data_IF_296644650130
#
_entry.id   IF_296644650130
#
_cell.length_a   1.000
_cell.length_b   1.000
_cell.length_c   1.000
_cell.angle_alpha   90.00
_cell.angle_beta   90.00
_cell.angle_gamma   90.00
#
_symmetry.space_group_name_H-M   'P 1'
#
loop_
_entity.id
_entity.type
_entity.pdbx_description
1 polymer ?
#
# COMPACT_ATOMS: atom_id res chain seq x y z
N UNK A 1 -12.58 2.15 9.76
CA UNK A 1 -13.12 2.29 8.50
C UNK A 1 -14.61 1.65 8.76
N UNK A 2 -14.02 0.48 8.92
CA UNK A 2 -15.25 -0.66 8.84
C UNK A 2 -16.15 -0.18 9.78
N UNK A 3 -15.30 0.45 11.31
CA UNK A 3 -16.50 0.51 12.25
C UNK A 3 -17.54 1.33 11.55
N UNK A 4 -17.34 2.95 11.18
CA UNK A 4 -17.47 3.95 10.74
C UNK A 4 -18.81 3.32 9.28
N UNK A 5 -18.66 3.30 8.98
CA UNK A 5 -19.65 2.38 7.57
C UNK A 5 -20.25 1.33 8.72
N UNK A 6 -20.08 0.52 9.42
CA UNK A 6 -21.35 0.00 9.90
C UNK A 6 -22.06 0.67 11.27
N UNK A 7 -21.24 1.59 12.00
CA UNK A 7 -22.10 2.47 12.51
C UNK A 7 -23.23 3.39 11.80
N UNK A 8 -22.81 3.82 10.58
CA UNK A 8 -23.55 4.55 8.98
C UNK A 8 -24.74 3.34 8.80
N UNK A 9 -24.38 2.48 8.84
CA UNK A 9 -25.56 1.15 8.59
C UNK A 9 -26.26 1.21 9.22
N UNK A 10 -26.24 1.09 10.78
CA UNK A 10 -27.30 0.81 11.74
C UNK A 10 -27.81 2.30 12.12
N UNK A 11 -27.63 3.40 11.76
CA UNK A 11 -27.92 4.36 12.08
C UNK A 11 -28.82 4.99 10.85
N UNK A 12 -28.70 4.03 9.23
CA UNK A 12 -29.61 4.02 8.41
C UNK A 12 -30.75 3.42 8.36
N UNK A 13 -30.65 1.95 9.31
CA UNK A 13 -31.73 1.12 9.33
C UNK A 13 -32.65 1.14 10.76
N UNK A 14 -32.14 1.99 11.95
CA UNK A 14 -32.60 2.42 12.84
C UNK A 14 -33.83 3.68 12.33
N UNK A 15 -33.11 4.49 11.44
CA UNK A 15 -33.80 5.39 11.16
C UNK A 15 -35.13 5.36 10.08
N UNK A 16 -34.64 4.22 9.53
CA UNK A 16 -35.45 3.55 8.83
C UNK A 16 -36.60 3.14 9.09
N UNK A 17 -36.50 2.41 10.82
CA UNK A 17 -37.44 1.92 11.70
C UNK A 17 -38.51 2.65 12.35
N UNK A 18 -37.63 4.12 12.71
CA UNK A 18 -38.54 4.88 13.48
C UNK A 18 -39.15 5.60 12.40
N UNK A 19 -38.74 5.83 11.06
CA UNK A 19 -39.67 6.16 10.01
C UNK A 19 -40.71 5.69 9.56
N UNK A 20 -40.58 4.72 9.44
CA UNK A 20 -42.13 2.84 9.78
C UNK A 20 -43.18 3.74 10.75
N UNK A 21 -42.42 3.42 11.77
CA UNK A 21 -43.10 3.63 13.20
C UNK A 21 -44.26 5.10 13.27
N UNK A 22 -43.44 6.21 13.13
CA UNK A 22 -44.32 7.39 13.18
C UNK A 22 -45.07 7.33 11.72
N UNK A 23 -44.94 6.94 10.94
CA UNK A 23 -46.12 6.68 9.80
C UNK A 23 -47.42 5.67 10.09
N UNK A 24 -47.13 4.37 11.00
CA UNK A 24 -47.87 3.95 11.64
C UNK A 24 -48.93 4.43 12.46
N UNK A 25 -48.25 5.36 13.00
CA UNK A 25 -49.07 6.08 14.46
C UNK A 25 -49.56 7.39 13.12
N UNK A 26 -49.29 8.01 12.42
CA UNK A 26 -49.90 8.78 11.65
C UNK A 26 -51.06 7.89 10.96
N UNK A 27 -51.03 7.12 10.38
CA UNK A 27 -52.47 6.19 10.09
C UNK A 27 -53.47 5.59 11.19
N UNK A 28 -52.98 5.38 12.16
CA UNK A 28 -53.78 5.08 13.10
C UNK A 28 -54.88 6.39 14.12
N UNK A 29 -53.84 7.39 14.31
CA UNK A 29 -54.34 8.65 14.42
C UNK A 29 -55.21 9.28 13.50
N UNK A 30 -55.09 9.04 12.34
CA UNK A 30 -55.94 9.62 11.36
C UNK A 30 -57.12 9.21 10.96
N UNK A 31 -57.61 7.78 11.59
CA UNK A 31 -58.33 6.47 11.61
C UNK A 31 -59.57 6.93 12.97
N UNK A 32 -58.85 7.34 13.78
CA UNK A 32 -59.77 8.06 15.24
C UNK A 32 -59.96 9.39 14.95
N UNK A 33 -59.98 10.25 13.98
CA UNK A 33 -59.68 11.75 14.10
C UNK A 33 -61.16 12.39 14.50
N UNK A 34 -61.40 12.67 15.53
CA UNK A 34 -62.72 13.61 16.33
C UNK A 34 -62.39 14.85 16.84
N UNK A 35 -60.84 14.86 16.60
CA UNK A 35 -60.52 16.28 17.67
C UNK A 35 -59.40 17.04 17.04
N UNK A 36 -59.59 18.21 16.73
CA UNK A 36 -58.36 18.87 16.25
C UNK A 36 -56.74 18.72 16.44
N UNK A 37 -56.84 18.09 17.73
CA UNK A 37 -55.73 18.04 18.23
C UNK A 37 -54.69 16.02 17.73
N UNK A 38 -55.60 15.31 17.68
CA UNK A 38 -55.26 14.39 16.76
C UNK A 38 -54.90 14.81 15.21
N UNK A 39 -55.40 15.65 14.68
CA UNK A 39 -55.43 15.74 13.57
C UNK A 39 -54.01 16.84 13.54
N UNK A 40 -53.51 17.53 14.05
CA UNK A 40 -51.96 18.27 14.21
C UNK A 40 -50.87 17.10 15.32
N UNK A 41 -51.12 15.58 15.92
CA UNK A 41 -50.45 15.03 15.98
C UNK A 41 -49.94 14.05 15.11
N UNK A 42 -50.87 13.79 14.35
CA UNK A 42 -51.32 12.58 13.07
C UNK A 42 -50.44 13.83 11.63
N UNK A 43 -50.12 14.57 11.90
CA UNK A 43 -49.50 15.73 10.25
C UNK A 43 -48.12 15.49 10.67
N UNK A 44 -47.60 15.65 11.93
CA UNK A 44 -46.96 16.17 12.92
C UNK A 44 -45.53 14.53 12.85
N UNK A 45 -46.10 13.11 12.87
CA UNK A 45 -46.07 11.94 13.10
C UNK A 45 -45.51 11.83 11.76
N UNK A 46 -46.51 12.43 10.22
CA UNK A 46 -46.32 12.43 8.83
C UNK A 46 -45.15 12.94 8.34
N UNK A 47 -44.68 14.05 8.73
CA UNK A 47 -43.44 14.60 8.81
C UNK A 47 -42.10 14.52 9.38
N UNK A 48 -41.98 13.93 10.63
CA UNK A 48 -41.07 13.09 11.45
C UNK A 48 -40.79 12.17 10.76
N UNK A 49 -41.75 10.89 10.18
CA UNK A 49 -41.57 9.79 10.03
C UNK A 49 -41.22 9.81 7.86
N UNK A 50 -41.56 10.91 7.50
CA UNK A 50 -41.13 10.95 5.79
C UNK A 50 -39.58 11.57 6.12
N UNK A 51 -39.02 12.40 6.68
CA UNK A 51 -38.17 13.19 7.24
C UNK A 51 -37.29 11.91 7.83
N UNK A 52 -37.38 10.58 8.20
CA UNK A 52 -36.71 9.64 8.63
C UNK A 52 -36.50 8.41 8.01
N UNK A 53 -37.29 8.31 6.87
CA UNK A 53 -37.08 7.49 5.89
C UNK A 53 -35.93 8.32 4.97
N UNK A 54 -36.26 9.40 4.56
CA UNK A 54 -35.82 10.22 3.47
C UNK A 54 -34.05 10.15 4.24
N UNK A 55 -33.44 10.45 5.64
CA UNK A 55 -32.41 10.19 6.30
C UNK A 55 -31.72 8.90 6.55
N UNK A 56 -32.97 7.70 6.24
CA UNK A 56 -32.46 6.63 5.94
C UNK A 56 -31.92 6.25 4.60
N UNK A 57 -32.57 6.59 3.30
CA UNK A 57 -31.69 6.88 2.18
C UNK A 57 -30.49 7.51 1.57
N UNK A 58 -30.54 8.57 2.34
CA UNK A 58 -29.48 9.64 2.42
C UNK A 58 -28.45 8.62 3.54
N UNK A 59 -28.41 8.08 4.26
CA UNK A 59 -27.22 7.29 4.84
C UNK A 59 -26.98 5.81 4.63
N UNK A 60 -27.96 5.37 3.45
CA UNK A 60 -27.76 4.07 2.66
C UNK A 60 -26.34 4.51 1.29
N UNK A 61 -27.26 5.32 0.99
CA UNK A 61 -26.50 5.95 -0.42
C UNK A 61 -24.99 6.46 0.34
N UNK A 62 -24.80 7.12 1.29
CA UNK A 62 -23.35 7.70 1.99
C UNK A 62 -22.95 6.40 2.15
N UNK A 63 -22.57 5.71 2.79
CA UNK A 63 -22.40 4.20 3.20
C UNK A 63 -22.04 3.81 2.04
N UNK A 64 -22.65 3.76 0.73
CA UNK A 64 -22.65 3.18 -0.51
C UNK A 64 -21.39 3.29 -1.05
N UNK A 65 -20.91 5.24 -1.00
CA UNK A 65 -19.97 5.66 -1.54
C UNK A 65 -19.00 5.63 -0.74
N UNK A 66 -19.19 5.30 0.39
CA UNK A 66 -18.03 5.14 1.62
C UNK A 66 -17.08 3.82 1.76
N UNK A 67 -18.23 2.88 1.31
CA UNK A 67 -17.16 1.52 0.88
C UNK A 67 -16.94 1.40 -0.23
N UNK A 68 -17.01 2.13 -1.06
CA UNK A 68 -16.28 2.21 -2.64
C UNK A 68 -15.12 3.08 -1.86
N UNK A 69 -14.91 4.09 -1.10
CA UNK A 69 -13.69 4.90 -1.39
C UNK A 69 -12.80 4.20 -0.47
N UNK A 70 -13.56 3.46 0.61
CA UNK A 70 -12.48 2.11 1.53
C UNK A 70 -11.63 1.48 0.98
N UNK A 71 -12.46 0.67 -0.84
CA UNK A 71 -11.82 -0.14 -0.97
C UNK A 71 -10.82 0.62 -1.91
N UNK A 72 -10.98 1.54 -2.66
CA UNK A 72 -9.80 2.27 -3.37
C UNK A 72 -8.61 2.21 -2.30
N UNK A 73 -8.73 2.93 -1.04
CA UNK A 73 -7.94 3.55 -0.09
C UNK A 73 -7.15 1.94 0.11
N UNK A 74 -7.55 0.58 0.57
CA UNK A 74 -7.35 -0.72 0.73
C UNK A 74 -6.48 -0.92 -0.38
N UNK A 75 -6.69 -1.05 -1.85
CA UNK A 75 -5.68 -1.01 -2.84
C UNK A 75 -3.99 -0.31 -3.03
N UNK A 76 -4.85 1.22 -2.19
CA UNK A 76 -3.24 1.98 -2.25
C UNK A 76 -2.94 1.67 -1.17
N UNK A 77 -3.08 1.32 -0.16
CA UNK A 77 -2.79 1.33 0.92
C UNK A 77 -1.72 -0.76 0.63
N UNK A 78 -1.73 -1.09 -0.05
CA UNK A 78 -1.47 -2.56 -0.41
C UNK A 78 -1.09 -2.52 -1.74
N UNK A 79 -1.05 -1.40 -2.37
CA UNK A 79 0.29 -1.14 -3.66
C UNK A 79 2.05 -0.70 -2.94
N UNK A 80 1.15 0.55 -2.00
CA UNK A 80 2.52 0.76 -0.93
C UNK A 80 3.41 -0.23 -0.40
N UNK A 81 2.66 -1.03 0.53
CA UNK A 81 3.39 -2.08 0.82
C UNK A 81 3.90 -2.75 -0.16
N UNK A 82 3.36 -2.73 -1.09
CA UNK A 82 4.64 -3.94 -2.83
C UNK A 82 5.88 -2.59 -2.98
N UNK A 83 5.49 -1.50 -2.82
CA UNK A 83 6.31 -0.74 -3.23
C UNK A 83 7.93 -0.37 -2.05
N UNK A 84 7.23 -0.78 -0.66
CA UNK A 84 8.03 -0.25 0.64
C UNK A 84 8.48 -2.04 0.24
N UNK A 85 8.26 -2.47 -0.31
CA UNK A 85 9.19 -4.43 0.46
C UNK A 85 10.29 -4.47 -1.05
N UNK A 86 9.53 -3.86 -2.29
CA UNK A 86 10.55 -3.82 -3.41
C UNK A 86 11.99 -2.83 -3.14
N UNK A 87 11.46 -1.76 -2.60
CA UNK A 87 12.42 -0.36 -1.73
C UNK A 87 13.15 -1.42 -1.39
N UNK A 88 12.83 -2.17 -0.14
CA UNK A 88 13.87 -2.87 1.12
C UNK A 88 14.94 -3.53 0.25
N UNK A 89 14.13 -4.23 -0.39
CA UNK A 89 14.86 -5.70 -1.28
C UNK A 89 15.76 -4.89 -2.11
N UNK A 90 15.79 -3.82 -2.69
CA UNK A 90 17.11 -2.97 -3.70
C UNK A 90 17.83 -2.29 -2.64
N UNK A 91 17.47 -2.25 -1.43
CA UNK A 91 18.29 -1.80 -0.06
C UNK A 91 19.33 -2.17 0.19
N UNK A 92 18.70 -3.61 0.32
CA UNK A 92 19.87 -5.04 1.22
C UNK A 92 20.64 -5.40 -0.07
N UNK A 93 20.17 -5.48 -1.55
CA UNK A 93 21.13 -5.71 -2.69
C UNK A 93 22.08 -5.03 -2.70
N UNK A 94 21.90 -3.92 -2.36
CA UNK A 94 23.43 -2.31 -2.69
C UNK A 94 23.95 -2.47 -0.84
N UNK A 95 23.09 -2.62 0.14
CA UNK A 95 24.09 -3.32 0.93
C UNK A 95 24.92 -4.15 0.99
N UNK A 96 24.74 -5.40 0.59
CA UNK A 96 25.78 -6.36 0.55
C UNK A 96 26.25 -6.39 -0.61
N UNK A 97 26.26 -5.21 -2.09
CA UNK A 97 27.65 -4.78 -2.99
C UNK A 97 28.54 -3.88 -2.25
N UNK A 98 28.31 -3.29 -1.41
CA UNK A 98 28.63 -2.32 -0.89
C UNK A 98 29.52 -2.91 0.53
N UNK A 99 29.10 -4.02 0.79
CA UNK A 99 30.11 -4.98 1.98
C UNK A 99 31.06 -5.39 0.94
N UNK A 100 30.69 -6.22 0.12
CA UNK A 100 31.86 -6.82 -0.51
C UNK A 100 33.16 -6.13 -1.25
N UNK A 101 32.61 -4.81 -1.58
CA UNK A 101 33.45 -3.34 -2.08
C UNK A 101 34.42 -3.51 -1.04
N UNK A 102 34.18 -2.92 0.17
CA UNK A 102 34.88 -2.75 1.33
C UNK A 102 35.55 -3.80 1.67
N UNK A 103 35.22 -5.17 1.76
CA UNK A 103 36.05 -6.31 1.75
C UNK A 103 37.24 -6.53 0.87
N UNK A 104 37.06 -6.27 -0.64
CA UNK A 104 37.61 -6.33 -1.49
C UNK A 104 38.74 -5.00 -1.23
N UNK A 105 38.33 -3.88 -1.11
CA UNK A 105 39.89 -3.06 -0.40
C UNK A 105 40.34 -3.22 0.54
N UNK A 106 39.80 -3.56 1.71
CA UNK A 106 40.52 -4.51 2.83
C UNK A 106 41.53 -5.73 2.29
N UNK A 107 41.34 -6.00 2.11
CA UNK A 107 42.21 -7.60 1.47
C UNK A 107 42.87 -6.86 0.37
N UNK A 108 42.80 -6.32 -0.72
CA UNK A 108 43.45 -5.84 -1.53
C UNK A 108 44.91 -4.95 -0.64
N UNK A 109 44.59 -4.22 0.22
CA UNK A 109 45.46 -3.08 1.18
C UNK A 109 46.58 -3.84 2.11
N UNK A 110 45.74 -5.06 2.66
CA UNK A 110 46.46 -6.26 2.96
C UNK A 110 47.48 -7.09 2.48
N UNK A 111 47.26 -7.21 1.09
CA UNK A 111 48.26 -8.01 0.09
C UNK A 111 48.95 -7.09 -0.06
N UNK A 112 49.00 -5.57 -1.16
CA UNK A 112 50.00 -4.48 -0.79
C UNK A 112 50.82 -4.44 0.41
N UNK A 113 49.84 -4.59 1.54
CA UNK A 113 51.02 -4.70 3.00
C UNK A 113 52.00 -5.68 3.16
N UNK A 114 51.42 -6.83 2.47
CA UNK A 114 52.53 -8.19 2.51
C UNK A 114 53.10 -7.94 1.88
N UNK A 115 53.11 -7.78 0.68
CA UNK A 115 54.24 -7.15 -0.73
C UNK A 115 55.22 -6.59 -0.03
N UNK A 116 55.16 -4.94 0.46
CA UNK A 116 55.83 -4.04 0.70
C UNK A 116 56.56 -4.26 2.14
N UNK A 117 56.27 -5.48 3.05
CA UNK A 117 56.90 -6.34 3.94
C UNK A 117 58.27 -7.14 3.63
N UNK A 118 57.80 -7.66 2.37
CA UNK A 118 58.49 -8.79 1.63
C UNK A 118 59.90 -8.41 0.94
N UNK A 119 59.07 -7.41 0.43
CA UNK A 119 60.29 -6.63 -0.78
C UNK A 119 61.48 -6.15 0.83
N UNK A 120 61.59 -5.68 1.83
CA UNK A 120 62.41 -5.25 2.68
C UNK A 120 63.80 -6.64 3.33
N UNK A 121 62.84 -7.83 3.21
CA UNK A 121 64.13 -9.46 3.40
C UNK A 121 64.67 -9.22 2.25
N UNK A 122 65.95 -9.43 2.14
CA UNK A 122 66.68 -9.66 1.36
C UNK A 122 66.74 -11.40 1.07
N UNK A 123 66.00 -11.89 -0.53
CA UNK A 123 65.80 -12.94 -0.53
C UNK A 123 64.37 -13.51 -0.50
N UNK A 124 63.28 -12.38 -0.15
CA UNK A 124 62.20 -12.31 0.30
C UNK A 124 61.91 -13.14 1.38
N UNK A 125 60.43 -12.86 1.79
CA UNK A 125 60.01 -13.89 3.28
C UNK A 125 58.74 -15.07 2.43
N UNK A 126 59.17 -16.25 2.18
CA UNK A 126 58.71 -17.12 1.84
C UNK A 126 57.08 -17.59 2.41
N UNK A 127 56.91 -17.33 3.40
CA UNK A 127 55.79 -17.63 4.66
C UNK A 127 54.92 -15.94 4.07
N UNK A 128 55.41 -14.67 3.98
CA UNK A 128 54.87 -13.48 3.52
C UNK A 128 54.23 -13.88 2.17
N UNK A 129 54.93 -14.36 1.18
CA UNK A 129 54.33 -14.58 0.05
C UNK A 129 53.46 -15.45 -0.28
N UNK A 130 53.31 -16.87 0.67
CA UNK A 130 52.24 -17.66 0.35
C UNK A 130 51.30 -16.86 1.25
N UNK A 131 51.19 -16.18 2.03
CA UNK A 131 50.21 -15.25 2.32
C UNK A 131 49.65 -14.58 1.70
N UNK A 132 49.95 -13.65 0.78
CA UNK A 132 49.79 -12.86 -0.52
C UNK A 132 48.92 -13.77 -1.39
N UNK A 133 49.25 -14.51 -1.50
CA UNK A 133 48.57 -15.29 -3.02
C UNK A 133 47.60 -16.19 -2.57
N UNK A 134 47.32 -16.20 -1.13
CA UNK A 134 46.26 -17.04 -0.61
C UNK A 134 44.90 -15.83 0.03
N UNK A 135 45.42 -14.82 0.20
CA UNK A 135 44.62 -13.44 0.06
C UNK A 135 44.33 -13.26 -1.42
N UNK A 136 45.24 -13.18 -2.65
CA UNK A 136 44.43 -13.25 -3.79
C UNK A 136 43.72 -13.95 -4.58
N UNK A 137 43.25 -15.18 -4.15
CA UNK A 137 43.03 -16.06 -4.68
C UNK A 137 41.48 -15.89 -3.65
N UNK A 138 41.48 -15.51 -1.95
CA UNK A 138 40.11 -15.52 -1.41
C UNK A 138 39.66 -13.44 -2.34
N UNK A 139 40.50 -12.60 -2.69
CA UNK A 139 40.37 -11.90 -3.23
C UNK A 139 39.35 -12.04 -4.80
N UNK A 140 39.97 -13.04 -5.28
CA UNK A 140 39.37 -13.21 -7.15
C UNK A 140 37.93 -14.07 -6.37
N UNK A 141 37.55 -15.11 -5.50
CA UNK A 141 36.19 -15.53 -5.07
C UNK A 141 35.46 -13.95 -4.78
N UNK A 142 36.00 -12.97 -3.82
CA UNK A 142 34.95 -12.01 -3.27
C UNK A 142 34.67 -11.27 -4.67
N UNK A 143 35.34 -10.81 -5.72
CA UNK A 143 35.60 -10.37 -6.60
C UNK A 143 34.09 -10.51 -7.54
N UNK A 144 34.16 -12.30 -7.80
CA UNK A 144 33.27 -13.21 -8.68
C UNK A 144 32.06 -12.72 -7.95
N UNK A 145 31.61 -12.55 -6.44
CA UNK A 145 30.87 -12.52 -4.82
C UNK A 145 30.42 -11.36 -5.83
N UNK A 146 30.80 -10.25 -5.54
CA UNK A 146 30.45 -8.53 -6.03
C UNK A 146 30.20 -9.15 -7.31
N UNK A 147 30.58 -9.12 -8.45
CA UNK A 147 30.05 -9.12 -9.68
C UNK A 147 28.81 -9.87 -9.95
N UNK A 148 28.50 -11.07 -9.08
CA UNK A 148 27.09 -11.51 -8.83
C UNK A 148 25.92 -10.70 -7.78
N UNK A 149 26.56 -10.12 -6.95
CA UNK A 149 25.84 -8.74 -6.49
C UNK A 149 25.53 -8.16 -7.17
N UNK A 150 25.97 -7.36 -7.75
CA UNK A 150 25.86 -6.34 -8.48
C UNK A 150 25.04 -6.66 -9.90
N UNK A 151 25.29 -7.98 -10.67
CA UNK A 151 24.06 -8.75 -11.26
C UNK A 151 23.19 -8.75 -10.63
N UNK A 152 22.48 -8.74 -9.65
CA UNK A 152 21.30 -9.19 -9.07
C UNK A 152 20.75 -7.76 -8.27
N UNK A 153 21.40 -6.73 -7.77
CA UNK A 153 21.25 -5.31 -7.47
C UNK A 153 20.20 -4.72 -8.80
N UNK A 154 20.93 -4.71 -9.97
CA UNK A 154 20.65 -4.12 -11.51
C UNK A 154 19.70 -4.95 -11.70
N UNK A 155 19.68 -6.12 -11.61
CA UNK A 155 18.13 -6.97 -12.03
C UNK A 155 17.03 -6.68 -11.23
N UNK A 156 17.28 -6.30 -9.75
CA UNK A 156 15.84 -5.61 -9.22
C UNK A 156 15.65 -4.15 -8.76
N UNK A 157 16.65 -3.72 -9.37
CA UNK A 157 16.51 -2.26 -10.21
C UNK A 157 15.59 -1.94 -10.98
N UNK A 158 16.49 -2.78 -12.44
CA UNK A 158 15.59 -3.06 -13.86
C UNK A 158 14.07 -3.40 -13.74
N UNK A 159 14.23 -4.33 -13.27
CA UNK A 159 12.14 -5.07 -12.23
C UNK A 159 11.28 -3.94 -11.91
N UNK A 160 11.98 -3.41 -10.98
CA UNK A 160 11.23 -2.19 -10.36
C UNK A 160 10.75 -0.72 -11.14
N UNK A 161 12.10 -0.73 -11.90
CA UNK A 161 11.63 0.11 -13.22
C UNK A 161 10.74 0.23 -14.28
N UNK A 162 10.60 -1.54 -14.50
CA UNK A 162 9.49 -1.75 -15.92
C UNK A 162 7.79 -1.84 -14.90
N UNK A 163 8.34 -2.58 -13.39
CA UNK A 163 6.90 -2.86 -12.72
C UNK A 163 6.12 -1.05 -12.53
N UNK A 164 7.17 -0.24 -12.65
CA UNK A 164 6.84 1.34 -12.08
C UNK A 164 5.82 1.66 -13.30
N UNK A 165 6.79 1.58 -14.54
CA UNK A 165 6.32 1.71 -16.27
C UNK A 165 4.50 0.66 -16.21
N UNK A 166 4.66 0.06 -15.94
CA UNK A 166 3.63 -0.78 -16.37
C UNK A 166 2.33 -0.32 -15.42
N UNK A 167 2.64 0.02 -14.12
CA UNK A 167 1.52 0.72 -13.32
C UNK A 167 1.10 2.23 -13.75
N UNK A 168 1.81 2.58 -14.11
CA UNK A 168 1.53 3.46 -14.63
C UNK A 168 1.08 3.90 -16.25
N UNK A 169 0.84 3.02 -16.97
CA UNK A 169 0.17 2.58 -18.09
C UNK A 169 -1.24 1.99 -18.00
N UNK A 170 -1.13 1.08 -17.27
CA UNK A 170 -2.63 0.75 -16.64
C UNK A 170 -3.18 1.64 -16.21
N UNK A 171 -2.88 2.00 -15.28
CA UNK A 171 -3.67 3.66 -14.44
C UNK A 171 -4.15 4.72 -15.53
N UNK A 172 -3.27 5.27 -16.59
CA UNK A 172 -3.99 5.89 -17.76
C UNK A 172 -4.85 5.19 -18.68
N UNK A 173 -4.74 3.96 -18.91
CA UNK A 173 -5.99 3.02 -19.22
C UNK A 173 -6.84 2.97 -18.88
N UNK A 174 -6.82 2.55 -17.58
CA UNK A 174 -7.99 2.49 -16.65
C UNK A 174 -9.27 3.88 -16.59
N UNK A 175 -7.93 4.81 -16.31
CA UNK A 175 -8.83 6.33 -16.37
C UNK A 175 -9.92 6.77 -17.55
N UNK A 176 -8.65 6.70 -18.91
CA UNK A 176 -9.63 6.37 -20.27
C UNK A 176 -10.90 5.62 -20.38
N UNK A 177 -10.70 4.20 -19.79
CA UNK A 177 -11.82 3.72 -20.11
C UNK A 177 -13.00 3.81 -18.98
N UNK A 178 -12.92 4.45 -18.09
CA UNK A 178 -13.86 4.83 -16.91
C UNK A 178 -14.54 6.24 -17.87
N UNK A 179 -13.13 6.93 -18.50
CA UNK A 179 -14.13 8.39 -19.11
C UNK A 179 -14.64 7.87 -19.86
N UNK A 180 -14.92 6.60 -21.20
CA UNK A 180 -15.43 6.36 -22.19
C UNK A 180 -17.25 6.04 -21.49
N UNK A 181 -16.69 5.17 -20.29
CA UNK A 181 -18.12 4.38 -19.53
C UNK A 181 -18.93 5.54 -19.25
N UNK A 182 -18.41 7.28 -18.37
CA UNK A 182 -19.11 8.16 -17.95
C UNK A 182 -20.04 8.82 -19.57
N UNK A 183 -19.04 8.91 -20.81
CA UNK A 183 -19.91 9.17 -21.79
C UNK A 183 -21.05 8.42 -22.20
N UNK A 184 -20.58 7.14 -22.56
CA UNK A 184 -22.01 6.60 -23.00
C UNK A 184 -22.91 6.21 -22.11
N UNK A 185 -22.85 6.62 -20.51
CA UNK A 185 -23.83 6.37 -19.64
C UNK A 185 -24.41 8.18 -19.83
N UNK A 186 -24.44 9.01 -19.92
CA UNK A 186 -24.81 10.33 -20.12
C UNK A 186 -26.16 10.13 -21.38
#
# INVERSE_FOLDING_TARGET
AESLVKSQQELGETMGELGLAFIKICKSKSAEATSNTHTIYAKNAKRIGTAAVKHSRFSREANAQAVKKLDQLHEYLGLMQAVHTASADRSNALLTVQTLMSELITMNTRVENLAAASSKVFGGDKSRNHKAEDLKNAIKVTEEARDCAIKEYEHIKENNRRELVRFETGRKTDFLDMLKGFVHSQ
#
